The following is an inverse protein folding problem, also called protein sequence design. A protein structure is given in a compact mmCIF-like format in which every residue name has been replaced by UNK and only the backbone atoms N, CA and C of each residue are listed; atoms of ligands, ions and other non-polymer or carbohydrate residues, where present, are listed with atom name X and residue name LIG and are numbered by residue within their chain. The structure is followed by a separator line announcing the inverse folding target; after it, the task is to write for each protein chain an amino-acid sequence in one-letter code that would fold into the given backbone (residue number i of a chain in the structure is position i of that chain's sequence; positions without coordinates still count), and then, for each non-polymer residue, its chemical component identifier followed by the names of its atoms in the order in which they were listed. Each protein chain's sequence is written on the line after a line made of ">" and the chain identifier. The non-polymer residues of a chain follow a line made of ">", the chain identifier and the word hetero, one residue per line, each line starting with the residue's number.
data_IF_958291341772
#
_entry.id   IF_958291341772
#
_cell.length_a   1.000
_cell.length_b   1.000
_cell.length_c   1.000
_cell.angle_alpha   90.00
_cell.angle_beta   90.00
_cell.angle_gamma   90.00
#
_symmetry.space_group_name_H-M   'P 1'
#
loop_
_entity.id
_entity.type
_entity.pdbx_description
1 polymer ?
#
# COMPACT_ATOMS: atom_id res chain seq x y z
N UNK A 1 14.30 31.60 -6.72
CA UNK A 1 12.86 30.36 -6.66
C UNK A 1 13.22 29.25 -6.50
N UNK A 2 13.58 28.55 -5.66
CA UNK A 2 13.69 27.22 -5.08
C UNK A 2 12.76 26.28 -6.01
N UNK A 3 13.25 25.67 -6.77
CA UNK A 3 12.55 24.81 -7.72
C UNK A 3 11.57 23.78 -6.24
N UNK A 4 10.43 24.08 -5.95
CA UNK A 4 9.81 23.22 -5.21
C UNK A 4 9.00 22.31 -5.37
N UNK A 5 10.56 20.82 -6.11
CA UNK A 5 9.40 19.76 -6.68
C UNK A 5 8.82 18.94 -5.12
N UNK A 6 7.65 18.65 -5.76
CA UNK A 6 7.33 17.92 -4.40
C UNK A 6 7.57 16.55 -4.07
N UNK A 7 7.97 16.21 -2.75
CA UNK A 7 8.98 15.33 -2.20
C UNK A 7 8.08 14.03 -2.62
N UNK A 8 9.01 12.91 -3.22
CA UNK A 8 8.73 11.79 -3.39
C UNK A 8 8.11 10.84 -1.98
N UNK A 9 8.84 11.07 -1.03
CA UNK A 9 8.12 10.44 0.15
C UNK A 9 7.81 11.37 0.88
N UNK A 10 6.35 11.39 1.79
CA UNK A 10 6.02 12.53 2.70
C UNK A 10 5.50 11.47 4.40
N UNK A 11 6.63 12.00 5.30
CA UNK A 11 5.99 11.30 6.37
C UNK A 11 4.62 12.21 7.03
N UNK A 12 3.78 11.40 7.27
CA UNK A 12 2.28 12.09 7.33
C UNK A 12 2.25 12.06 8.86
N UNK A 13 2.55 11.34 9.70
CA UNK A 13 2.53 11.36 11.06
C UNK A 13 4.02 10.00 11.87
N UNK A 14 4.20 10.52 13.18
CA UNK A 14 5.38 10.19 13.86
C UNK A 14 6.78 11.08 13.37
N UNK A 15 7.79 11.04 13.58
CA UNK A 15 9.13 11.99 14.36
C UNK A 15 10.29 10.73 13.96
N UNK A 16 10.51 10.04 12.82
CA UNK A 16 11.19 9.53 13.16
C UNK A 16 12.47 9.88 13.28
N UNK A 17 13.64 8.81 13.81
CA UNK A 17 15.01 9.58 13.31
C UNK A 17 15.91 9.54 12.38
N UNK A 18 16.94 10.38 11.85
CA UNK A 18 17.59 10.24 10.74
C UNK A 18 18.03 9.11 10.64
N UNK A 19 18.47 7.80 11.87
CA UNK A 19 18.72 6.64 11.31
C UNK A 19 17.69 6.39 10.91
N UNK A 20 16.33 6.02 11.47
CA UNK A 20 15.15 5.07 11.24
C UNK A 20 14.69 6.25 9.59
N UNK A 21 14.85 7.07 9.42
CA UNK A 21 14.33 7.51 7.99
C UNK A 21 15.57 7.13 7.33
N UNK A 22 16.88 7.21 7.15
CA UNK A 22 17.67 6.68 5.98
C UNK A 22 17.08 5.38 6.11
N UNK A 23 17.17 4.10 7.46
CA UNK A 23 16.81 2.39 7.20
C UNK A 23 15.42 2.84 6.25
N UNK A 24 14.56 3.46 6.23
CA UNK A 24 13.11 3.30 5.59
C UNK A 24 14.10 3.59 4.28
N UNK A 25 14.81 4.26 3.66
CA UNK A 25 14.83 4.87 2.38
C UNK A 25 15.67 3.93 1.83
N UNK A 26 16.64 3.42 2.52
CA UNK A 26 17.35 2.04 1.85
C UNK A 26 16.61 0.55 1.37
N UNK A 27 15.46 0.40 2.60
CA UNK A 27 14.58 -0.44 2.23
C UNK A 27 13.73 -0.28 0.71
N UNK A 28 13.11 1.03 1.25
CA UNK A 28 12.15 1.19 -0.21
C UNK A 28 12.92 1.14 -1.58
N UNK A 29 14.31 1.58 -1.34
CA UNK A 29 15.40 1.86 -3.21
C UNK A 29 15.61 0.50 -3.41
N UNK A 30 15.86 -0.38 -2.40
CA UNK A 30 16.09 -1.62 -2.60
C UNK A 30 14.98 -2.32 -3.22
N UNK A 31 14.41 -2.46 -2.89
CA UNK A 31 12.60 -2.96 -3.66
C UNK A 31 12.35 -2.48 -4.83
N UNK A 32 12.76 -1.22 -5.27
CA UNK A 32 11.95 -0.17 -6.31
C UNK A 32 13.42 -1.06 -7.46
N UNK A 33 15.06 -1.07 -6.89
CA UNK A 33 15.63 -1.99 -8.12
C UNK A 33 15.25 -3.25 -8.46
N UNK A 34 14.81 -3.90 -7.27
CA UNK A 34 14.53 -4.98 -7.09
C UNK A 34 13.25 -5.47 -8.29
N UNK A 35 12.45 -4.50 -8.36
CA UNK A 35 11.22 -4.40 -9.08
C UNK A 35 11.60 -3.92 -10.07
N UNK A 36 12.77 -3.14 -11.03
CA UNK A 36 13.14 -2.37 -11.89
C UNK A 36 13.69 -4.01 -12.95
N UNK A 37 14.38 -4.72 -11.99
CA UNK A 37 14.94 -5.86 -12.71
C UNK A 37 14.40 -6.54 -13.23
N UNK A 38 13.44 -6.98 -11.92
CA UNK A 38 12.05 -8.16 -13.07
C UNK A 38 11.64 -7.71 -13.77
N UNK A 39 11.32 -6.24 -13.97
CA UNK A 39 10.50 -5.83 -15.06
C UNK A 39 11.02 -6.17 -16.61
N UNK A 40 12.70 -5.86 -16.36
CA UNK A 40 13.34 -6.12 -17.51
C UNK A 40 13.05 -7.74 -17.51
N UNK A 41 12.76 -8.41 -17.24
CA UNK A 41 13.11 -10.07 -17.15
C UNK A 41 12.04 -10.63 -18.26
N UNK A 42 10.53 -9.71 -18.52
CA UNK A 42 10.04 -9.83 -19.05
C UNK A 42 8.91 -10.89 -19.17
N UNK A 43 8.54 -11.31 -17.76
CA UNK A 43 7.88 -11.93 -16.88
C UNK A 43 6.74 -10.94 -16.81
N UNK A 44 5.42 -11.18 -17.38
CA UNK A 44 4.05 -10.35 -17.16
C UNK A 44 3.66 -9.61 -15.80
N UNK A 45 3.13 -8.47 -16.51
CA UNK A 45 3.00 -7.60 -15.42
C UNK A 45 3.10 -7.24 -13.83
N UNK A 46 2.98 -6.10 -12.98
CA UNK A 46 2.97 -6.70 -11.48
C UNK A 46 1.78 -7.35 -11.66
N UNK A 47 1.40 -8.40 -10.96
CA UNK A 47 0.23 -8.30 -10.15
C UNK A 47 0.03 -7.44 -9.06
N UNK A 48 -1.24 -7.38 -8.86
CA UNK A 48 -1.57 -6.25 -8.07
C UNK A 48 -1.44 -6.67 -6.69
N UNK A 49 -0.89 -6.12 -5.88
CA UNK A 49 -0.34 -6.29 -4.32
C UNK A 49 -2.02 -6.51 -3.55
N UNK A 50 -1.75 -7.67 -3.28
CA UNK A 50 -3.02 -8.28 -2.33
C UNK A 50 -3.19 -6.96 -1.19
N UNK A 51 -2.57 -6.20 -1.22
CA UNK A 51 -3.14 -4.59 -0.39
C UNK A 51 -4.06 -3.92 -1.40
N UNK A 52 -3.25 -3.88 -2.41
CA UNK A 52 -4.58 -3.09 -3.60
C UNK A 52 -6.11 -3.93 -3.65
N UNK A 53 -5.83 -5.03 -3.59
CA UNK A 53 -6.67 -6.10 -3.65
C UNK A 53 -8.43 -5.64 -2.87
N UNK A 54 -7.30 -5.62 -1.74
CA UNK A 54 -8.99 -5.45 -0.36
C UNK A 54 -9.60 -4.67 -0.20
N UNK A 55 -9.33 -2.89 -1.16
CA UNK A 55 -10.20 -2.19 -1.39
C UNK A 55 -11.32 -2.32 -2.41
N UNK A 56 -10.76 -3.09 -3.06
CA UNK A 56 -11.81 -3.60 -4.12
C UNK A 56 -13.18 -4.11 -3.61
N UNK A 57 -12.99 -5.20 -2.56
CA UNK A 57 -14.15 -6.12 -1.82
C UNK A 57 -14.56 -5.16 -0.28
N UNK A 58 -14.16 -3.77 -0.45
CA UNK A 58 -14.64 -3.28 0.73
C UNK A 58 -15.95 -2.20 0.75
N UNK A 59 -16.44 -2.13 -0.21
CA UNK A 59 -17.96 -1.32 -0.73
C UNK A 59 -19.18 -2.31 -1.09
N UNK A 60 -19.62 -3.01 -0.32
CA UNK A 60 -20.86 -3.50 0.28
C UNK A 60 -21.27 -3.08 1.06
N UNK A 61 -22.26 -2.20 1.09
CA UNK A 61 -23.21 -1.50 2.14
C UNK A 61 -23.18 -2.36 3.81
N UNK A 62 -22.96 -2.38 4.72
CA UNK A 62 -23.08 -2.90 6.00
C UNK A 62 -24.46 -2.87 6.05
N UNK A 63 -25.20 -3.42 6.36
CA UNK A 63 -26.74 -3.25 6.69
C UNK A 63 -26.55 -3.16 8.07
N UNK A 64 -26.63 -1.57 8.65
CA UNK A 64 -27.34 -1.80 10.04
C UNK A 64 -28.72 -2.08 10.66
N UNK A 65 -29.21 -3.54 11.13
CA UNK A 65 -30.08 -4.10 11.74
C UNK A 65 -30.01 -4.76 12.42
N UNK A 66 -31.10 -5.74 13.02
CA UNK A 66 -30.86 -6.90 14.30
C UNK A 66 -30.21 -8.11 13.33
N UNK A 67 -29.10 -8.73 14.00
CA UNK A 67 -28.49 -9.80 13.36
C UNK A 67 -27.50 -9.02 12.07
N UNK A 68 -27.00 -8.42 11.61
CA UNK A 68 -26.20 -7.44 10.76
C UNK A 68 -25.06 -7.35 11.36
N UNK A 69 -24.53 -7.60 12.68
CA UNK A 69 -23.03 -7.98 13.18
C UNK A 69 -22.80 -9.17 13.10
N UNK A 70 -23.80 -10.06 13.14
CA UNK A 70 -23.82 -11.62 12.80
C UNK A 70 -23.66 -12.02 11.22
N UNK A 71 -23.93 -11.22 10.63
CA UNK A 71 -23.91 -11.30 9.14
C UNK A 71 -22.51 -11.05 8.27
N UNK A 72 -21.89 -10.15 8.97
CA UNK A 72 -20.31 -9.74 8.92
C UNK A 72 -19.94 -11.05 8.91
N UNK A 73 -19.79 -12.15 9.20
CA UNK A 73 -18.93 -12.93 10.38
C UNK A 73 -18.97 -14.59 9.22
N UNK A 74 -20.04 -14.13 7.99
CA UNK A 74 -20.32 -15.39 7.61
C UNK A 74 -20.22 -14.96 6.09
N UNK A 75 -19.86 -15.91 5.08
CA UNK A 75 -19.40 -16.17 3.83
C UNK A 75 -20.80 -15.61 3.12
N UNK A 76 -20.25 -14.47 2.23
CA UNK A 76 -21.07 -14.50 1.10
C UNK A 76 -21.19 -15.02 0.26
N UNK A 77 -22.19 -15.54 -0.47
CA UNK A 77 -22.48 -16.31 -1.63
C UNK A 77 -23.25 -15.32 -2.39
#
# INVERSE_FOLDING_TARGET
>A
MSEESEPLIRVVQGDPTAEELAALTAVVSAKAAEASSAASAGSGGPRPSTWSAYWRTARAPMRAGPGGWRASALPRS
#
